data_IF_548141968990
#
_entry.id   IF_548141968990
#
_cell.length_a   1.000
_cell.length_b   1.000
_cell.length_c   1.000
_cell.angle_alpha   90.00
_cell.angle_beta   90.00
_cell.angle_gamma   90.00
#
_symmetry.space_group_name_H-M   'P 1'
#
loop_
_entity.id
_entity.type
_entity.pdbx_description
1 polymer ?
#
# COMPACT_ATOMS: atom_id res chain seq x y z
N UNK A 1 -78.73 -30.59 18.47
CA UNK A 1 -78.50 -31.74 18.75
C UNK A 1 -78.34 -32.79 17.91
N UNK A 2 -76.83 -32.95 17.63
CA UNK A 2 -76.33 -33.72 18.53
C UNK A 2 -75.05 -33.29 18.50
N UNK A 3 -74.07 -33.23 19.76
CA UNK A 3 -73.35 -34.29 20.40
C UNK A 3 -71.70 -34.01 19.99
N UNK A 4 -70.90 -33.82 21.21
CA UNK A 4 -69.63 -33.63 21.32
C UNK A 4 -69.06 -35.17 21.26
N UNK A 5 -67.82 -35.01 20.46
CA UNK A 5 -66.95 -36.39 20.82
C UNK A 5 -65.07 -35.98 21.40
N UNK A 6 -64.89 -35.90 22.38
CA UNK A 6 -63.76 -35.63 22.99
C UNK A 6 -62.63 -36.82 22.50
N UNK A 7 -62.08 -36.17 21.95
CA UNK A 7 -60.63 -36.89 21.47
C UNK A 7 -59.71 -37.00 22.52
N UNK A 8 -59.52 -37.70 23.32
CA UNK A 8 -58.26 -37.63 24.13
C UNK A 8 -56.83 -38.29 23.98
N UNK A 9 -55.97 -37.14 23.43
CA UNK A 9 -54.69 -37.78 23.20
C UNK A 9 -53.82 -38.38 23.93
N UNK A 10 -53.17 -39.71 24.11
CA UNK A 10 -52.51 -40.46 24.33
C UNK A 10 -51.24 -40.14 24.43
N UNK A 11 -50.80 -39.29 25.93
CA UNK A 11 -48.95 -39.30 25.99
C UNK A 11 -48.44 -40.58 26.05
N UNK A 12 -47.76 -40.63 25.20
CA UNK A 12 -46.85 -42.18 25.42
C UNK A 12 -45.59 -41.41 25.57
N UNK A 13 -45.37 -42.30 27.29
CA UNK A 13 -44.07 -42.28 27.61
C UNK A 13 -42.73 -41.99 26.83
N UNK A 14 -41.95 -40.90 26.14
CA UNK A 14 -41.09 -40.84 25.70
C UNK A 14 -39.85 -41.02 27.14
N UNK A 15 -38.98 -42.21 26.98
CA UNK A 15 -38.35 -42.80 28.23
C UNK A 15 -36.50 -41.65 28.20
N UNK A 16 -36.39 -41.43 29.04
CA UNK A 16 -35.36 -40.38 29.63
C UNK A 16 -33.80 -41.13 28.82
N UNK A 17 -33.55 -42.00 28.38
CA UNK A 17 -32.53 -42.27 27.89
C UNK A 17 -32.30 -41.94 26.36
N UNK A 18 -32.22 -41.26 25.51
CA UNK A 18 -32.20 -40.82 24.69
C UNK A 18 -31.94 -38.88 24.83
N UNK A 19 -32.07 -38.58 25.93
CA UNK A 19 -31.58 -37.11 26.24
C UNK A 19 -29.98 -36.99 26.42
N UNK A 20 -29.57 -37.98 26.78
CA UNK A 20 -27.81 -37.92 27.28
C UNK A 20 -26.74 -38.55 26.45
N UNK A 21 -27.43 -38.20 25.44
CA UNK A 21 -25.73 -38.32 23.95
C UNK A 21 -26.04 -37.28 23.54
N UNK A 22 -26.43 -35.98 24.03
CA UNK A 22 -26.30 -34.96 22.95
C UNK A 22 -25.67 -33.81 24.38
N UNK A 23 -25.81 -33.71 25.62
CA UNK A 23 -24.67 -33.25 26.46
C UNK A 23 -23.51 -33.80 26.60
N UNK A 24 -22.63 -34.36 25.86
CA UNK A 24 -21.73 -35.02 26.32
C UNK A 24 -20.62 -34.87 25.56
N UNK A 25 -20.77 -33.76 24.46
CA UNK A 25 -19.99 -33.20 23.28
C UNK A 25 -20.10 -31.26 23.37
N UNK A 26 -20.85 -30.94 24.21
CA UNK A 26 -21.13 -29.39 24.34
C UNK A 26 -19.93 -28.78 25.34
N UNK A 27 -19.84 -29.82 26.79
CA UNK A 27 -18.78 -29.20 27.54
C UNK A 27 -17.36 -29.07 27.45
N UNK A 28 -17.02 -30.25 26.29
CA UNK A 28 -15.53 -30.42 25.59
C UNK A 28 -15.02 -29.64 25.06
N UNK A 29 -16.12 -28.93 24.21
CA UNK A 29 -15.60 -27.61 23.37
C UNK A 29 -15.89 -26.33 23.88
N UNK A 30 -16.62 -26.14 24.97
CA UNK A 30 -16.35 -24.92 25.76
C UNK A 30 -15.12 -25.05 26.93
N UNK A 31 -14.99 -26.09 27.13
CA UNK A 31 -13.64 -26.52 28.58
C UNK A 31 -12.36 -26.21 27.51
N UNK A 32 -12.01 -27.01 26.01
CA UNK A 32 -10.97 -26.12 25.44
C UNK A 32 -10.89 -24.99 24.98
N UNK A 33 -11.80 -24.23 24.42
CA UNK A 33 -11.86 -23.17 24.24
C UNK A 33 -11.59 -22.25 25.41
N UNK A 34 -12.14 -22.39 26.28
CA UNK A 34 -11.93 -21.19 27.59
C UNK A 34 -10.47 -21.27 28.43
N UNK A 35 -9.69 -22.46 28.17
CA UNK A 35 -8.07 -22.72 28.13
C UNK A 35 -7.56 -22.37 27.55
N UNK A 36 -7.81 -22.08 26.19
CA UNK A 36 -7.22 -20.80 25.65
C UNK A 36 -7.04 -19.50 25.57
N UNK A 37 -7.84 -18.73 26.36
CA UNK A 37 -8.71 -17.71 26.98
C UNK A 37 -7.58 -17.13 28.06
N UNK A 38 -7.27 -18.50 29.12
CA UNK A 38 -6.73 -18.31 30.39
C UNK A 38 -5.31 -16.97 30.06
N UNK A 39 -5.57 -16.30 31.20
CA UNK A 39 -3.96 -15.52 30.94
C UNK A 39 -4.46 -13.87 29.67
N UNK A 40 -4.82 -14.16 28.84
CA UNK A 40 -5.05 -13.02 27.71
C UNK A 40 -5.46 -12.31 28.17
N UNK A 41 -5.20 -10.55 27.87
CA UNK A 41 -5.51 -9.41 27.77
C UNK A 41 -6.76 -9.01 27.23
N UNK A 42 -7.67 -7.94 27.13
CA UNK A 42 -8.87 -7.71 26.37
C UNK A 42 -8.03 -7.70 24.94
N UNK A 43 -8.55 -7.97 23.90
CA UNK A 43 -7.82 -8.29 22.75
C UNK A 43 -8.13 -8.80 21.82
N UNK A 44 -7.90 -9.12 20.00
CA UNK A 44 -8.32 -10.15 19.53
C UNK A 44 -7.17 -10.99 19.11
N UNK A 45 -6.84 -12.13 19.22
CA UNK A 45 -5.88 -13.34 18.69
C UNK A 45 -6.10 -14.38 17.71
N UNK A 46 -4.80 -14.23 17.25
CA UNK A 46 -4.71 -16.14 16.31
C UNK A 46 -3.97 -16.41 16.61
N UNK A 47 -4.69 -18.10 17.08
CA UNK A 47 -3.97 -18.95 17.95
C UNK A 47 -3.41 -20.13 16.54
N UNK A 48 -2.49 -19.89 15.89
CA UNK A 48 -2.01 -21.10 15.14
C UNK A 48 -1.33 -22.38 15.98
N UNK A 49 -2.15 -23.42 15.30
CA UNK A 49 -1.68 -24.81 15.64
C UNK A 49 -0.87 -25.15 14.63
N UNK A 50 0.31 -25.79 15.00
CA UNK A 50 1.58 -25.98 14.17
C UNK A 50 1.88 -27.83 14.50
N UNK A 51 2.67 -28.05 13.50
CA UNK A 51 3.54 -29.22 13.43
C UNK A 51 4.57 -29.40 14.75
N UNK A 52 5.11 -28.11 15.14
CA UNK A 52 5.85 -27.63 15.99
C UNK A 52 5.33 -27.46 17.37
N UNK A 53 3.75 -27.13 17.55
CA UNK A 53 2.96 -26.78 18.67
C UNK A 53 2.27 -25.70 18.08
N UNK A 54 2.16 -24.82 19.28
CA UNK A 54 0.89 -23.68 19.37
C UNK A 54 2.02 -22.29 18.87
N UNK A 55 1.16 -21.03 18.48
CA UNK A 55 1.51 -19.62 18.39
C UNK A 55 0.44 -18.91 18.21
N UNK A 56 0.44 -18.02 19.39
CA UNK A 56 -0.64 -16.98 19.67
C UNK A 56 -0.01 -15.93 19.25
N UNK A 57 -0.57 -14.99 18.28
CA UNK A 57 -0.25 -13.99 18.38
C UNK A 57 -1.34 -13.06 18.73
N UNK A 58 -1.80 -11.80 19.11
CA UNK A 58 -2.31 -10.52 19.21
C UNK A 58 -2.60 -9.95 18.03
N UNK A 59 -3.72 -9.41 17.81
CA UNK A 59 -3.74 -8.91 16.08
C UNK A 59 -4.15 -7.40 16.21
N UNK A 60 -3.87 -6.76 15.61
CA UNK A 60 -3.84 -4.98 16.17
C UNK A 60 -4.96 -4.46 15.44
N UNK A 61 -6.23 -5.03 15.56
CA UNK A 61 -7.93 -4.66 14.91
C UNK A 61 -8.25 -3.58 14.69
N UNK A 62 -7.39 -2.82 16.01
CA UNK A 62 -7.96 -0.81 15.96
C UNK A 62 -6.99 0.09 15.10
N UNK A 63 -6.06 -0.85 14.87
CA UNK A 63 -4.84 0.19 13.94
C UNK A 63 -4.62 -0.04 12.62
N UNK A 64 -4.80 -1.39 12.70
CA UNK A 64 -5.18 -2.24 11.06
C UNK A 64 -5.95 -3.05 10.87
N UNK A 65 -7.59 -2.28 10.48
CA UNK A 65 -8.73 -2.66 10.97
C UNK A 65 -9.00 -4.04 9.12
N UNK A 66 -8.47 -3.16 8.40
CA UNK A 66 -8.70 -4.07 7.18
C UNK A 66 -8.08 -5.02 6.73
N UNK A 67 -6.78 -4.92 7.11
CA UNK A 67 -5.68 -6.31 7.32
C UNK A 67 -6.18 -7.12 8.17
N UNK A 68 -6.65 -6.52 9.32
CA UNK A 68 -6.95 -7.49 10.23
C UNK A 68 -8.17 -8.22 10.01
N UNK A 69 -9.21 -7.89 9.70
CA UNK A 69 -10.74 -8.04 9.30
C UNK A 69 -10.16 -9.37 7.83
N UNK A 70 -9.68 -9.07 6.69
CA UNK A 70 -9.03 -10.18 5.83
C UNK A 70 -8.71 -11.59 6.34
N UNK A 71 -7.61 -11.00 7.68
CA UNK A 71 -7.29 -12.56 8.15
C UNK A 71 -8.00 -12.98 8.93
N UNK A 72 -8.77 -12.29 9.65
CA UNK A 72 -9.57 -13.09 10.46
C UNK A 72 -10.67 -13.77 9.57
N UNK A 73 -11.67 -12.64 8.72
CA UNK A 73 -12.57 -13.62 7.91
C UNK A 73 -12.04 -14.62 7.10
N UNK A 74 -10.65 -14.26 6.65
CA UNK A 74 -10.18 -15.54 5.81
C UNK A 74 -9.99 -17.01 6.27
N UNK A 75 -9.08 -16.52 8.02
CA UNK A 75 -9.17 -17.76 9.18
C UNK A 75 -10.57 -18.37 9.19
N UNK A 76 -11.78 -17.99 10.08
CA UNK A 76 -13.21 -18.08 10.02
C UNK A 76 -14.18 -18.39 9.26
N UNK A 77 -13.64 -18.26 7.58
CA UNK A 77 -14.25 -18.83 6.74
C UNK A 77 -14.90 -17.81 6.34
N UNK A 78 -15.72 -16.76 6.68
CA UNK A 78 -16.82 -16.04 6.36
C UNK A 78 -16.60 -14.80 5.35
N UNK A 79 -15.03 -14.76 4.82
CA UNK A 79 -15.04 -13.92 3.66
C UNK A 79 -14.68 -14.83 2.36
N UNK A 80 -15.29 -14.21 1.78
CA UNK A 80 -15.06 -14.84 -0.38
C UNK A 80 -14.05 -14.70 -0.39
N UNK A 81 -13.72 -16.23 -0.50
CA UNK A 81 -12.02 -16.32 -1.32
C UNK A 81 -12.43 -17.62 -2.21
N UNK A 82 -10.85 -18.04 -2.58
CA UNK A 82 -10.90 -19.36 -4.10
C UNK A 82 -11.55 -20.76 -2.67
N UNK A 83 -11.72 -20.09 -1.38
CA UNK A 83 -11.60 -21.84 -0.51
C UNK A 83 -13.33 -20.98 0.63
N UNK A 84 -14.54 -20.33 -0.46
CA UNK A 84 -15.32 -19.95 0.25
C UNK A 84 -16.53 -20.75 1.17
N UNK A 85 -16.41 -20.47 2.35
CA UNK A 85 -17.19 -21.04 3.02
C UNK A 85 -16.54 -22.13 4.21
N UNK A 86 -14.83 -22.17 4.30
CA UNK A 86 -13.99 -22.92 5.00
C UNK A 86 -13.23 -21.96 5.08
N UNK A 87 -12.16 -22.06 6.76
CA UNK A 87 -11.01 -22.12 7.32
C UNK A 87 -10.56 -22.09 6.11
N UNK A 88 -9.87 -20.93 5.53
CA UNK A 88 -8.89 -20.57 4.47
C UNK A 88 -6.92 -21.23 4.57
N UNK A 89 -6.82 -21.09 6.36
CA UNK A 89 -5.14 -21.53 6.19
C UNK A 89 -5.44 -23.13 6.74
N UNK A 90 -6.31 -23.55 7.21
CA UNK A 90 -6.06 -25.05 7.52
C UNK A 90 -5.77 -26.41 6.48
N UNK A 91 -4.94 -26.73 6.87
CA UNK A 91 -4.15 -27.48 6.16
C UNK A 91 -2.85 -27.11 5.40
N UNK A 92 -2.42 -25.53 5.28
CA UNK A 92 -1.52 -24.96 4.46
C UNK A 92 -0.20 -25.48 5.56
N UNK A 93 0.88 -25.01 4.47
CA UNK A 93 2.21 -25.41 5.07
C UNK A 93 2.98 -23.81 4.86
N UNK A 94 4.29 -23.99 5.96
CA UNK A 94 5.03 -23.02 5.70
C UNK A 94 6.16 -23.37 4.74
N UNK A 95 5.82 -22.44 3.69
CA UNK A 95 6.46 -23.09 2.27
C UNK A 95 7.92 -22.26 2.07
N UNK A 96 8.04 -21.36 2.76
CA UNK A 96 9.14 -20.16 2.88
C UNK A 96 9.70 -20.31 4.17
N UNK A 97 11.16 -20.78 4.67
CA UNK A 97 11.77 -20.26 6.19
C UNK A 97 12.89 -20.27 5.94
N UNK A 98 13.70 -18.60 6.42
CA UNK A 98 14.45 -18.87 6.08
C UNK A 98 15.01 -18.20 7.88
N UNK A 99 15.95 -19.02 8.46
CA UNK A 99 17.05 -18.76 10.00
C UNK A 99 17.61 -16.91 9.66
N UNK A 100 16.75 -16.61 10.87
CA UNK A 100 17.57 -15.09 11.42
C UNK A 100 16.64 -14.06 10.47
N UNK A 101 15.78 -14.67 10.04
CA UNK A 101 14.76 -13.89 9.02
C UNK A 101 13.34 -14.22 9.80
N UNK A 102 12.57 -14.89 8.85
CA UNK A 102 11.22 -15.34 9.32
C UNK A 102 10.52 -16.58 8.39
N UNK A 103 9.57 -16.54 8.97
CA UNK A 103 8.75 -17.98 8.70
C UNK A 103 7.51 -17.59 7.73
N UNK A 104 7.26 -17.71 6.71
CA UNK A 104 6.26 -17.59 6.16
C UNK A 104 5.06 -18.68 5.27
N UNK A 105 4.08 -18.46 5.86
CA UNK A 105 2.72 -19.00 5.35
C UNK A 105 1.60 -18.66 4.47
N UNK A 106 -0.04 -19.03 4.57
CA UNK A 106 -0.91 -18.48 4.15
C UNK A 106 -0.61 -18.64 2.62
N UNK A 107 -0.06 -19.54 1.63
CA UNK A 107 -0.21 -19.81 0.35
C UNK A 107 -0.89 -21.12 0.26
N UNK A 108 -2.35 -21.05 -0.75
CA UNK A 108 -2.97 -21.98 -0.43
C UNK A 108 -2.04 -23.15 -1.69
N UNK A 109 -1.43 -22.73 -2.10
CA UNK A 109 -0.28 -23.31 -3.79
C UNK A 109 0.53 -23.82 -2.94
N UNK A 110 1.24 -23.30 -1.75
CA UNK A 110 2.51 -23.90 -0.74
C UNK A 110 3.54 -23.66 -1.96
N UNK A 111 3.67 -22.82 -2.66
CA UNK A 111 4.63 -22.59 -3.52
C UNK A 111 5.24 -21.27 -3.27
N UNK A 112 4.39 -20.27 -2.58
CA UNK A 112 4.42 -18.34 -2.51
C UNK A 112 3.68 -18.07 -3.86
N UNK A 113 3.03 -18.89 -4.78
CA UNK A 113 2.47 -17.64 -5.72
C UNK A 113 0.79 -17.52 -5.66
N UNK A 114 0.16 -18.35 -4.82
CA UNK A 114 -0.70 -18.69 -5.08
C UNK A 114 -1.64 -17.48 -3.48
N UNK A 115 -3.11 -17.14 -3.71
CA UNK A 115 -3.48 -16.41 -2.78
C UNK A 115 -5.04 -16.65 -2.85
N UNK A 116 -5.98 -15.70 -1.88
CA UNK A 116 -7.37 -15.56 -1.55
C UNK A 116 -8.08 -15.66 -3.00
N UNK A 117 -7.88 -14.97 -4.16
CA UNK A 117 -8.09 -14.59 -5.57
C UNK A 117 -8.73 -13.27 -5.36
N UNK A 118 -7.51 -12.58 -4.39
CA UNK A 118 -7.84 -10.79 -4.65
C UNK A 118 -6.77 -10.13 -3.99
N UNK A 119 -6.43 -9.11 -4.34
CA UNK A 119 -5.60 -8.30 -3.63
C UNK A 119 -6.28 -7.06 -2.85
N UNK A 120 -5.49 -6.66 -1.88
CA UNK A 120 -5.99 -5.62 -1.11
C UNK A 120 -4.75 -4.50 -0.81
N UNK A 121 -5.04 -3.19 -0.32
CA UNK A 121 -4.70 -1.84 -0.35
C UNK A 121 -2.92 -2.38 1.25
N UNK A 122 -2.10 -1.58 0.91
CA UNK A 122 -1.37 -1.81 2.43
C UNK A 122 -2.05 -0.38 3.13
N UNK A 123 -1.73 -1.03 4.58
CA UNK A 123 -2.61 -0.50 5.78
C UNK A 123 -0.80 -0.07 6.75
N UNK A 124 -0.32 0.89 6.29
CA UNK A 124 0.69 1.05 7.03
C UNK A 124 0.14 2.30 8.13
N UNK A 125 1.02 1.97 9.39
CA UNK A 125 0.79 2.53 11.02
C UNK A 125 1.67 3.36 11.42
N UNK A 126 2.32 4.06 11.78
CA UNK A 126 3.34 4.36 12.13
C UNK A 126 4.42 3.63 13.29
N UNK A 127 3.18 3.45 14.10
CA UNK A 127 2.98 2.74 15.29
C UNK A 127 3.54 1.51 15.27
N UNK A 128 3.50 1.03 13.69
CA UNK A 128 3.78 -0.65 13.98
C UNK A 128 5.16 -1.31 13.24
N UNK A 129 6.46 -1.33 13.70
CA UNK A 129 7.41 -1.72 13.22
C UNK A 129 7.66 -3.27 13.19
N UNK A 130 8.49 -3.26 12.25
CA UNK A 130 9.40 -4.89 12.26
C UNK A 130 10.65 -4.41 13.09
N UNK A 131 10.03 -4.48 14.64
CA UNK A 131 11.30 -3.74 15.43
C UNK A 131 11.59 -5.18 16.42
N UNK A 132 11.48 -6.29 16.12
CA UNK A 132 11.73 -7.42 16.90
C UNK A 132 11.37 -8.80 16.22
N UNK A 133 11.54 -10.30 16.99
CA UNK A 133 11.13 -11.03 16.72
C UNK A 133 9.75 -10.98 16.79
N UNK A 134 8.93 -12.12 16.59
CA UNK A 134 7.53 -12.42 16.43
C UNK A 134 6.83 -11.69 15.91
N UNK A 135 7.16 -10.12 14.92
CA UNK A 135 6.49 -9.88 14.56
C UNK A 135 5.37 -10.25 13.06
N UNK A 136 4.07 -9.94 13.56
CA UNK A 136 3.05 -10.57 12.28
C UNK A 136 2.86 -9.62 11.28
N UNK A 137 3.21 -9.90 10.06
CA UNK A 137 3.07 -8.83 8.47
C UNK A 137 2.46 -9.85 7.33
N UNK A 138 2.04 -8.93 6.62
CA UNK A 138 1.47 -9.83 5.40
C UNK A 138 3.00 -9.22 4.37
N UNK A 139 2.58 -10.62 3.34
CA UNK A 139 3.78 -11.02 2.41
C UNK A 139 3.32 -10.08 1.42
N UNK A 140 3.77 -9.35 0.50
CA UNK A 140 3.16 -8.82 -0.66
C UNK A 140 4.16 -8.78 -1.82
N UNK A 141 3.86 -8.19 -2.96
CA UNK A 141 4.73 -8.59 -4.13
C UNK A 141 5.20 -7.13 -4.63
N UNK A 142 4.61 -6.17 -3.65
CA UNK A 142 4.59 -4.47 -4.32
C UNK A 142 3.49 -4.28 -3.60
N UNK A 143 3.55 -3.15 -3.76
CA UNK A 143 2.03 -2.07 -2.81
C UNK A 143 0.93 -2.66 -4.03
N UNK A 144 0.08 -2.35 -2.53
CA UNK A 144 -1.50 -3.00 -2.46
C UNK A 144 -1.93 -4.47 -3.61
N UNK A 145 -0.52 -5.02 -3.19
CA UNK A 145 -0.49 -6.41 -3.42
C UNK A 145 -0.64 -7.69 -2.10
N UNK A 146 -1.26 -7.29 -1.09
CA UNK A 146 -1.92 -8.45 0.20
C UNK A 146 -2.53 -8.93 -0.44
N UNK A 147 -2.90 -10.33 0.22
CA UNK A 147 -3.51 -11.29 -0.42
C UNK A 147 -3.97 -12.24 1.33
N UNK A 148 -3.67 -13.49 1.30
CA UNK A 148 -3.79 -13.95 2.61
C UNK A 148 -2.62 -14.76 3.01
N UNK A 149 -1.30 -14.43 1.93
CA UNK A 149 -0.20 -14.71 2.75
C UNK A 149 0.70 -13.55 3.77
N UNK A 150 1.14 -14.12 4.81
CA UNK A 150 1.80 -13.56 5.91
C UNK A 150 3.13 -14.01 6.28
N UNK A 151 3.83 -13.25 7.34
CA UNK A 151 5.34 -14.08 8.18
C UNK A 151 5.28 -13.32 9.07
N UNK A 152 5.79 -14.33 9.86
CA UNK A 152 6.04 -14.43 11.59
C UNK A 152 7.93 -14.47 11.25
N UNK A 153 8.51 -13.06 11.89
CA UNK A 153 9.79 -12.76 11.68
C UNK A 153 10.52 -13.68 13.22
N UNK A 154 11.64 -14.13 12.81
CA UNK A 154 12.96 -14.25 14.25
C UNK A 154 13.99 -13.25 14.61
N UNK A 155 13.74 -12.06 14.00
CA UNK A 155 14.35 -11.18 14.02
C UNK A 155 13.60 -9.53 13.86
N UNK A 156 14.18 -8.25 14.26
CA UNK A 156 14.10 -7.24 14.00
C UNK A 156 14.82 -7.29 12.20
N UNK A 157 13.26 -6.51 11.87
CA UNK A 157 13.55 -6.62 9.95
C UNK A 157 13.04 -5.19 9.62
N UNK A 158 13.66 -4.20 10.39
CA UNK A 158 13.03 -2.52 9.83
C UNK A 158 13.40 -2.52 8.47
N UNK A 159 13.99 -2.99 7.42
CA UNK A 159 14.36 -2.38 6.12
C UNK A 159 12.57 -3.14 5.24
N UNK A 160 11.86 -3.72 5.67
CA UNK A 160 10.25 -4.14 5.60
C UNK A 160 9.38 -3.23 5.86
N UNK A 161 9.60 -1.65 6.54
CA UNK A 161 9.21 -0.75 7.42
C UNK A 161 8.48 -0.28 6.04
N UNK A 162 7.20 0.02 6.26
CA UNK A 162 6.65 1.15 5.21
C UNK A 162 6.11 0.33 3.55
N UNK A 163 6.59 -1.11 3.75
CA UNK A 163 6.54 -1.88 2.49
C UNK A 163 5.83 -3.67 2.85
N UNK A 164 5.55 -3.52 4.05
CA UNK A 164 4.68 -4.76 4.82
C UNK A 164 4.06 -4.33 5.93
N UNK A 165 2.66 -4.61 5.52
CA UNK A 165 1.96 -4.45 6.71
C UNK A 165 2.19 -5.55 7.58
N UNK A 166 2.43 -4.78 9.07
CA UNK A 166 2.31 -5.30 10.48
C UNK A 166 0.90 -5.38 11.10
N UNK A 167 0.14 -6.13 11.14
CA UNK A 167 -1.36 -6.19 11.83
C UNK A 167 -1.31 -6.83 13.00
N UNK A 168 0.01 -7.40 13.81
CA UNK A 168 -0.08 -8.71 15.00
C UNK A 168 1.11 -8.90 15.15
N UNK A 169 1.14 -9.36 16.59
CA UNK A 169 2.72 -9.89 17.31
C UNK A 169 2.74 -11.18 17.97
N UNK A 170 3.57 -12.01 18.04
CA UNK A 170 3.61 -13.22 19.18
C UNK A 170 3.65 -12.52 20.41
N UNK A 171 2.38 -13.04 20.97
CA UNK A 171 2.97 -13.10 22.63
C UNK A 171 2.54 -14.51 23.24
N UNK A 172 2.64 -15.30 22.40
CA UNK A 172 3.33 -16.69 23.15
C UNK A 172 3.78 -17.85 22.00
N UNK A 173 4.77 -18.35 21.85
CA UNK A 173 4.85 -19.57 21.45
C UNK A 173 6.08 -18.92 19.94
N UNK A 174 7.09 -18.26 20.63
CA UNK A 174 8.35 -17.54 20.09
C UNK A 174 9.18 -18.82 19.62
N UNK A 175 9.37 -19.93 20.33
CA UNK A 175 10.07 -21.11 20.80
C UNK A 175 9.44 -21.52 19.59
N UNK A 176 8.47 -22.00 19.41
CA UNK A 176 8.09 -22.60 18.34
C UNK A 176 7.83 -22.47 17.27
N UNK A 177 7.92 -20.52 16.98
CA UNK A 177 8.20 -19.55 15.65
C UNK A 177 9.83 -20.27 15.26
N UNK A 178 10.46 -19.95 16.21
CA UNK A 178 12.00 -20.73 15.85
C UNK A 178 12.15 -22.10 15.70
N UNK A 179 11.30 -22.32 15.88
CA UNK A 179 11.43 -24.10 15.68
C UNK A 179 10.92 -24.27 14.42
N UNK A 180 9.81 -23.93 13.31
CA UNK A 180 9.47 -24.12 12.62
C UNK A 180 10.09 -23.96 11.14
N UNK A 181 10.09 -25.18 10.71
CA UNK A 181 11.04 -25.27 9.25
C UNK A 181 10.34 -25.36 8.07
N UNK A 182 10.86 -25.45 7.05
CA UNK A 182 9.98 -25.28 5.66
C UNK A 182 9.58 -26.20 5.32
N UNK A 183 8.07 -26.48 4.97
CA UNK A 183 7.01 -27.31 4.84
C UNK A 183 6.69 -28.19 5.75
N UNK A 184 6.64 -27.32 7.27
CA UNK A 184 5.68 -27.90 8.27
C UNK A 184 4.43 -27.49 8.23
N UNK A 185 3.58 -28.13 9.07
CA UNK A 185 2.34 -28.17 8.79
C UNK A 185 1.78 -26.70 9.63
N UNK A 186 0.49 -25.85 8.82
CA UNK A 186 -0.31 -24.70 9.83
C UNK A 186 -1.53 -26.03 9.72
N UNK A 187 -1.76 -26.49 10.77
CA UNK A 187 -3.19 -27.30 11.01
C UNK A 187 -4.28 -26.76 11.06
N UNK A 188 -4.07 -25.44 11.91
CA UNK A 188 -5.29 -24.82 11.65
C UNK A 188 -5.01 -23.49 12.64
N UNK A 189 -5.99 -22.10 11.74
CA UNK A 189 -5.97 -21.03 12.89
C UNK A 189 -7.12 -20.94 13.39
N UNK A 190 -7.20 -20.67 14.47
CA UNK A 190 -8.22 -20.12 15.57
C UNK A 190 -8.40 -18.91 16.02
N UNK A 191 -9.50 -18.06 16.20
CA UNK A 191 -10.02 -16.57 16.67
C UNK A 191 -9.79 -16.89 17.24
N UNK A 192 -9.23 -16.23 18.33
CA UNK A 192 -9.92 -15.80 20.02
C UNK A 192 -9.97 -14.36 20.46
N UNK A 193 -11.04 -14.03 21.02
CA UNK A 193 -12.27 -12.82 21.15
C UNK A 193 -12.20 -12.52 22.72
N UNK A 194 -11.35 -11.74 23.18
CA UNK A 194 -11.63 -11.35 24.67
C UNK A 194 -12.23 -10.18 24.57
N UNK A 195 -12.69 -9.62 25.74
CA UNK A 195 -13.53 -8.20 25.90
C UNK A 195 -14.65 -7.96 24.86
N UNK A 196 -15.13 -7.09 25.05
CA UNK A 196 -16.05 -6.14 24.55
C UNK A 196 -15.61 -6.00 22.69
N UNK A 197 -14.67 -5.24 23.10
CA UNK A 197 -13.73 -4.64 21.99
C UNK A 197 -13.88 -5.82 20.45
N UNK A 198 -13.39 -6.92 21.40
CA UNK A 198 -12.98 -8.28 20.17
C UNK A 198 -14.44 -9.13 19.25
N UNK A 199 -14.97 -8.75 20.26
CA UNK A 199 -15.97 -9.75 20.22
C UNK A 199 -17.02 -8.41 19.46
N UNK A 200 -17.26 -7.61 19.52
CA UNK A 200 -17.85 -6.59 18.48
C UNK A 200 -16.37 -6.47 16.99
N UNK A 201 -15.68 -6.81 17.23
CA UNK A 201 -15.33 -6.56 15.77
C UNK A 201 -15.56 -7.84 14.52
N UNK A 202 -15.70 -7.13 13.51
CA UNK A 202 -16.56 -7.68 12.03
C UNK A 202 -15.53 -8.28 10.87
N UNK A 203 -15.72 -9.39 10.68
CA UNK A 203 -14.51 -9.56 9.05
C UNK A 203 -15.13 -10.50 8.17
N UNK A 204 -16.04 -10.81 8.28
CA UNK A 204 -16.70 -10.91 7.44
C UNK A 204 -16.90 -10.27 5.63
N UNK A 205 -17.54 -10.61 4.75
CA UNK A 205 -17.11 -10.46 3.33
C UNK A 205 -17.92 -8.61 3.16
N UNK A 206 -18.92 -7.90 3.95
CA UNK A 206 -19.40 -6.52 3.98
C UNK A 206 -18.46 -5.86 5.28
N UNK A 207 -18.19 -6.26 6.05
CA UNK A 207 -16.92 -5.71 7.15
C UNK A 207 -15.79 -5.61 6.44
N UNK A 208 -15.33 -6.65 5.34
CA UNK A 208 -14.05 -5.83 4.64
C UNK A 208 -14.14 -5.26 3.88
N UNK A 209 -15.57 -5.40 2.73
CA UNK A 209 -15.78 -4.30 1.44
C UNK A 209 -15.98 -2.56 2.34
N UNK A 210 -16.22 -2.53 3.38
CA UNK A 210 -17.07 -1.38 3.93
C UNK A 210 -15.27 -0.89 4.55
N UNK A 211 -14.46 -1.47 4.95
CA UNK A 211 -13.28 -0.94 5.47
C UNK A 211 -12.10 -0.72 4.41
N UNK A 212 -12.70 -1.23 3.09
CA UNK A 212 -11.57 -0.86 1.81
C UNK A 212 -12.28 -0.02 0.94
N UNK A 213 -13.76 0.29 1.34
CA UNK A 213 -13.80 1.52 0.76
C UNK A 213 -13.82 2.84 1.17
N UNK A 214 -13.62 2.72 3.09
CA UNK A 214 -13.22 3.48 3.61
C UNK A 214 -11.40 3.85 3.75
N UNK A 215 -10.87 2.96 3.69
CA UNK A 215 -9.05 3.07 3.09
C UNK A 215 -9.12 3.40 1.85
N UNK A 216 -9.49 3.47 0.92
CA UNK A 216 -9.99 4.40 -0.67
C UNK A 216 -10.00 5.25 -0.15
N UNK A 217 -11.41 5.78 0.02
CA UNK A 217 -11.93 7.39 0.74
C UNK A 217 -10.78 7.87 1.24
N UNK A 218 -9.75 7.60 2.28
CA UNK A 218 -8.92 8.72 3.32
C UNK A 218 -7.73 9.06 2.06
N UNK A 219 -7.13 7.28 1.55
CA UNK A 219 -5.98 7.49 0.64
C UNK A 219 -6.12 8.69 -0.47
N UNK A 220 -7.33 8.62 -1.18
CA UNK A 220 -7.46 9.77 -1.68
C UNK A 220 -7.81 11.32 -1.62
N UNK A 221 -8.23 11.47 0.04
CA UNK A 221 -8.29 12.43 0.46
C UNK A 221 -6.61 12.93 0.83
N UNK A 222 -6.13 12.38 1.35
CA UNK A 222 -4.31 12.78 1.89
C UNK A 222 -4.29 12.92 0.60
N UNK A 223 -4.21 11.88 -0.94
CA UNK A 223 -3.83 12.53 -2.40
C UNK A 223 -4.21 13.56 -2.47
N UNK A 224 -5.49 14.33 -2.63
CA UNK A 224 -6.01 15.63 -2.92
C UNK A 224 -5.06 16.61 -1.75
N UNK A 225 -5.25 16.45 -0.51
CA UNK A 225 -4.68 17.27 0.09
C UNK A 225 -3.39 17.34 -0.08
N UNK A 226 -2.19 16.78 -0.35
CA UNK A 226 -1.26 16.34 -0.60
C UNK A 226 -0.52 17.55 -1.66
N UNK A 227 -1.60 17.09 -2.77
CA UNK A 227 -1.59 17.86 -4.30
C UNK A 227 -1.98 19.72 -4.37
N UNK A 228 -3.46 19.97 -3.09
CA UNK A 228 -3.14 21.18 -3.50
C UNK A 228 -2.16 22.43 -2.39
N UNK A 229 -1.12 21.25 -0.63
CA UNK A 229 -0.01 21.67 -0.55
C UNK A 229 0.58 22.45 -1.57
N UNK A 230 1.18 20.81 -2.33
CA UNK A 230 2.19 20.91 -3.52
C UNK A 230 2.14 22.21 -4.36
N UNK A 231 0.77 22.37 -5.21
CA UNK A 231 0.57 23.52 -5.77
C UNK A 231 0.62 25.16 -5.54
N UNK A 232 0.13 25.16 -3.96
CA UNK A 232 0.25 26.65 -2.71
C UNK A 232 2.01 26.12 -2.96
N UNK A 233 2.49 25.52 -2.45
CA UNK A 233 4.05 25.23 -2.18
C UNK A 233 4.76 25.76 -3.50
N UNK A 234 4.34 25.38 -4.57
CA UNK A 234 4.92 25.72 -5.80
C UNK A 234 5.11 27.27 -6.35
N UNK A 235 3.33 27.93 -5.99
CA UNK A 235 3.41 29.29 -6.41
C UNK A 235 3.80 30.39 -5.41
N UNK A 236 3.96 29.79 -4.22
CA UNK A 236 5.13 30.50 -3.47
C UNK A 236 6.30 30.74 -3.80
N UNK A 237 6.40 29.69 -3.74
CA UNK A 237 8.13 30.07 -4.88
C UNK A 237 8.29 30.16 -5.68
N UNK A 238 6.83 30.35 -6.96
CA UNK A 238 7.33 31.30 -8.37
C UNK A 238 7.04 32.98 -8.13
N UNK A 239 6.01 33.07 -6.98
CA UNK A 239 5.66 34.70 -6.65
C UNK A 239 7.04 34.93 -5.77
N UNK A 240 7.69 34.51 -4.91
CA UNK A 240 8.84 34.77 -4.56
C UNK A 240 10.07 34.88 -5.36
N UNK A 241 10.66 33.77 -6.17
CA UNK A 241 11.65 33.82 -7.08
C UNK A 241 11.80 34.62 -8.28
N UNK A 242 10.02 34.53 -9.14
CA UNK A 242 9.82 34.98 -10.35
C UNK A 242 9.00 35.79 -10.12
N UNK A 243 8.91 36.95 -9.56
CA UNK A 243 7.72 37.70 -9.56
C UNK A 243 6.88 38.67 -10.46
N UNK A 244 7.82 38.72 -11.64
CA UNK A 244 7.76 39.69 -12.91
C UNK A 244 7.99 38.44 -13.83
N UNK A 245 7.45 37.12 -13.98
CA UNK A 245 7.51 36.44 -14.94
C UNK A 245 6.28 36.34 -16.13
N UNK A 246 6.17 36.91 -17.11
CA UNK A 246 4.95 36.69 -17.91
C UNK A 246 4.66 35.10 -17.99
N UNK A 247 3.55 35.34 -18.65
CA UNK A 247 2.71 33.09 -19.11
C UNK A 247 2.21 33.15 -20.48
N UNK A 248 2.69 32.43 -20.92
CA UNK A 248 2.58 32.17 -22.27
C UNK A 248 0.57 31.32 -22.21
N UNK A 249 0.02 31.27 -23.23
CA UNK A 249 -1.67 30.58 -23.10
C UNK A 249 -1.08 29.09 -22.90
N UNK A 250 -0.43 28.25 -23.37
CA UNK A 250 0.35 27.01 -23.46
C UNK A 250 0.35 26.59 -21.52
N UNK A 251 0.48 27.83 -20.74
CA UNK A 251 1.21 27.77 -19.38
C UNK A 251 2.94 27.87 -19.23
N UNK A 252 3.32 28.06 -20.53
CA UNK A 252 4.96 28.12 -20.24
C UNK A 252 5.00 29.95 -19.36
N UNK A 253 5.93 29.91 -18.38
CA UNK A 253 6.38 30.92 -17.86
C UNK A 253 7.44 31.35 -18.06
N UNK A 254 7.63 32.84 -17.94
CA UNK A 254 9.38 33.53 -18.14
C UNK A 254 9.90 34.71 -17.96
N UNK A 255 10.85 35.20 -18.15
CA UNK A 255 11.43 36.62 -17.46
C UNK A 255 12.39 36.43 -18.87
N UNK A 256 12.28 37.34 -19.49
CA UNK A 256 13.39 38.03 -20.49
C UNK A 256 14.65 38.64 -19.32
N UNK A 257 15.97 38.28 -19.66
CA UNK A 257 16.79 39.21 -18.66
C UNK A 257 17.86 40.35 -20.21
N UNK A 258 17.82 39.65 -21.31
CA UNK A 258 18.39 39.66 -22.71
C UNK A 258 17.55 39.38 -24.11
N UNK A 259 17.47 40.66 -24.82
CA UNK A 259 16.17 40.51 -25.47
C UNK A 259 17.04 39.97 -27.19
N UNK A 260 18.25 39.89 -27.25
CA UNK A 260 18.75 39.60 -28.71
C UNK A 260 18.08 40.40 -30.05
N UNK A 261 18.81 40.16 -30.81
CA UNK A 261 19.05 40.70 -32.28
C UNK A 261 18.63 39.92 -33.41
N UNK A 262 18.35 40.56 -34.59
CA UNK A 262 17.80 39.60 -35.29
C UNK A 262 16.41 39.10 -35.06
N UNK A 263 15.93 37.99 -36.24
CA UNK A 263 14.88 37.41 -36.43
C UNK A 263 14.70 35.95 -35.31
N UNK A 264 13.38 35.39 -35.14
CA UNK A 264 13.28 34.58 -34.36
C UNK A 264 13.42 33.55 -34.46
N UNK A 265 14.04 32.55 -34.60
CA UNK A 265 13.85 30.64 -35.14
C UNK A 265 12.55 30.24 -36.01
N UNK A 266 12.34 29.70 -37.05
CA UNK A 266 11.31 29.49 -37.30
C UNK A 266 11.40 27.75 -37.30
N UNK A 267 10.37 26.91 -37.33
CA UNK A 267 9.98 25.75 -37.02
C UNK A 267 11.16 25.34 -37.95
N UNK A 268 12.05 23.90 -37.52
CA UNK A 268 12.81 23.55 -38.37
C UNK A 268 14.26 23.72 -38.17
N UNK A 269 13.92 25.59 -38.52
CA UNK A 269 16.07 25.72 -38.27
C UNK A 269 16.41 25.52 -36.92
N UNK A 270 17.97 24.94 -37.48
CA UNK A 270 18.73 25.04 -36.08
C UNK A 270 19.19 25.38 -35.75
N UNK A 271 19.02 25.31 -33.83
CA UNK A 271 19.49 26.33 -33.35
C UNK A 271 20.45 25.74 -32.22
N UNK A 272 21.17 26.65 -32.25
CA UNK A 272 22.38 26.40 -30.96
C UNK A 272 22.39 27.74 -29.19
N UNK A 273 22.53 26.64 -28.49
CA UNK A 273 21.84 27.65 -27.01
C UNK A 273 22.89 26.86 -26.08
N UNK A 274 23.24 27.81 -25.04
CA UNK A 274 23.44 27.44 -23.52
C UNK A 274 22.46 27.40 -22.62
N UNK A 275 22.28 26.31 -22.14
CA UNK A 275 21.09 26.16 -20.81
C UNK A 275 21.91 25.72 -19.56
N UNK A 276 21.37 26.11 -18.43
CA UNK A 276 21.25 25.45 -17.25
C UNK A 276 19.86 25.13 -16.55
N UNK A 277 19.35 23.97 -16.58
CA UNK A 277 18.28 23.39 -15.78
C UNK A 277 18.47 22.94 -14.26
N UNK A 278 17.21 23.27 -13.73
CA UNK A 278 17.45 23.22 -12.82
C UNK A 278 15.38 23.08 -11.35
N UNK A 279 15.80 22.05 -10.47
CA UNK A 279 13.84 22.07 -10.32
C UNK A 279 13.92 23.65 -9.45
N UNK A 280 12.46 23.44 -9.22
CA UNK A 280 11.79 25.12 -8.57
C UNK A 280 12.80 25.50 -7.45
N UNK A 281 13.04 24.11 -6.58
CA UNK A 281 13.78 24.73 -5.11
C UNK A 281 15.44 24.95 -5.43
N UNK A 282 15.50 24.65 -6.89
CA UNK A 282 17.12 25.35 -7.51
C UNK A 282 18.14 23.71 -7.36
N UNK A 283 17.79 22.96 -7.08
CA UNK A 283 18.62 21.82 -7.53
C UNK A 283 18.68 21.78 -9.05
N UNK A 284 19.94 21.59 -9.42
CA UNK A 284 20.69 21.73 -11.05
C UNK A 284 20.77 19.66 -11.43
N UNK A 285 20.21 19.51 -12.52
CA UNK A 285 20.31 18.33 -12.89
C UNK A 285 20.71 18.47 -14.35
N UNK A 286 20.97 19.68 -14.66
CA UNK A 286 21.65 19.27 -15.95
C UNK A 286 22.18 20.91 -16.49
N UNK A 287 22.96 20.88 -17.26
CA UNK A 287 23.67 22.26 -18.06
C UNK A 287 25.02 21.94 -18.98
N UNK A 288 24.50 22.57 -19.90
CA UNK A 288 25.58 22.54 -21.23
C UNK A 288 26.87 23.03 -21.13
N UNK A 289 26.86 23.76 -19.91
CA UNK A 289 27.82 24.90 -19.36
C UNK A 289 29.11 23.79 -18.56
N UNK A 290 28.68 22.88 -18.09
CA UNK A 290 29.55 21.64 -17.61
C UNK A 290 29.73 21.00 -18.38
N UNK A 291 29.13 20.78 -19.77
CA UNK A 291 29.74 20.11 -20.47
C UNK A 291 30.94 20.66 -21.82
N UNK A 292 30.50 21.92 -21.47
CA UNK A 292 31.57 22.65 -22.69
C UNK A 292 31.20 22.68 -23.84
N UNK A 293 30.08 22.60 -24.10
CA UNK A 293 29.42 22.67 -25.34
C UNK A 293 27.79 22.97 -25.86
N UNK A 294 27.41 23.45 -26.46
CA UNK A 294 26.31 24.61 -26.97
C UNK A 294 25.10 23.25 -27.13
N UNK A 295 23.65 23.14 -26.53
CA UNK A 295 23.03 22.29 -27.26
C UNK A 295 22.60 22.92 -28.54
N UNK A 296 22.53 21.67 -29.38
CA UNK A 296 22.04 21.90 -30.95
C UNK A 296 20.85 20.91 -31.95
N UNK A 297 19.75 21.68 -31.63
CA UNK A 297 18.76 20.55 -32.33
C UNK A 297 17.56 22.14 -33.39
N UNK A 298 17.14 21.10 -34.05
CA UNK A 298 16.01 21.81 -35.11
C UNK A 298 14.70 22.60 -33.88
N UNK A 299 14.54 23.62 -33.94
CA UNK A 299 13.50 23.93 -33.53
C UNK A 299 12.51 24.26 -33.50
N UNK A 300 11.49 23.20 -32.71
CA UNK A 300 9.76 23.34 -33.00
C UNK A 300 9.72 21.90 -33.28
N UNK A 301 11.04 21.05 -33.34
CA UNK A 301 10.62 19.43 -34.08
C UNK A 301 10.16 18.16 -33.11
N UNK A 302 10.23 18.70 -31.47
CA UNK A 302 10.34 17.80 -30.46
C UNK A 302 10.96 17.18 -29.71
N UNK A 303 12.50 17.90 -30.53
CA UNK A 303 13.28 16.65 -29.86
C UNK A 303 14.25 17.10 -28.69
N UNK A 304 13.69 18.20 -28.32
CA UNK A 304 13.55 18.26 -26.37
C UNK A 304 12.07 18.72 -26.56
N UNK A 305 12.21 18.90 -24.60
CA UNK A 305 10.79 18.93 -23.99
C UNK A 305 10.04 20.12 -24.91
N UNK A 306 8.49 20.13 -24.03
CA UNK A 306 7.88 21.13 -25.05
C UNK A 306 8.07 22.57 -25.03
N UNK A 307 8.23 22.94 -23.48
CA UNK A 307 8.16 24.17 -23.01
C UNK A 307 9.65 24.84 -23.49
N UNK A 308 11.00 24.02 -23.97
CA UNK A 308 12.47 24.23 -24.40
C UNK A 308 11.69 24.67 -25.66
N UNK A 309 11.34 23.91 -26.38
CA UNK A 309 11.13 24.26 -27.97
C UNK A 309 10.46 25.45 -27.96
N UNK A 310 8.90 25.72 -27.29
CA UNK A 310 8.57 26.64 -27.35
C UNK A 310 9.02 27.82 -27.28
N UNK A 311 9.98 27.73 -26.02
CA UNK A 311 10.71 29.04 -25.70
C UNK A 311 11.63 29.81 -26.74
N UNK A 312 12.47 28.85 -27.34
CA UNK A 312 13.16 28.94 -28.30
C UNK A 312 12.46 29.54 -29.14
N UNK A 313 11.69 29.26 -29.71
CA UNK A 313 10.72 29.50 -31.22
C UNK A 313 10.40 31.07 -30.62
N UNK A 314 10.49 31.80 -29.79
CA UNK A 314 10.36 32.88 -29.50
C UNK A 314 11.43 34.01 -28.52
N UNK A 315 12.62 33.49 -28.92
CA UNK A 315 13.90 33.97 -28.90
C UNK A 315 14.72 34.69 -29.79
N UNK A 316 15.24 35.36 -29.95
CA UNK A 316 16.50 35.87 -30.86
C UNK A 316 17.79 35.63 -30.03
N UNK A 317 18.85 35.21 -31.32
CA UNK A 317 20.13 35.82 -31.13
C UNK A 317 20.43 36.37 -30.46
N UNK A 318 21.62 36.02 -29.52
CA UNK A 318 22.13 36.78 -28.19
C UNK A 318 20.81 36.83 -26.76
N UNK A 319 19.53 36.75 -27.22
CA UNK A 319 19.03 36.65 -26.40
C UNK A 319 19.10 35.89 -24.92
N UNK A 320 18.52 36.44 -23.82
CA UNK A 320 18.54 35.55 -22.61
C UNK A 320 16.96 35.88 -21.65
N UNK A 321 16.65 34.28 -21.20
CA UNK A 321 15.66 33.98 -20.71
C UNK A 321 15.64 33.60 -19.64
N UNK A 322 14.85 33.24 -18.59
CA UNK A 322 14.81 31.81 -17.52
C UNK A 322 13.46 31.90 -17.69
N UNK A 323 13.31 30.47 -18.14
CA UNK A 323 11.97 30.24 -18.43
C UNK A 323 11.65 28.92 -17.31
N UNK A 324 10.12 28.71 -16.67
CA UNK A 324 9.42 28.43 -15.69
C UNK A 324 8.79 26.99 -16.84
N UNK A 325 9.12 25.74 -16.64
CA UNK A 325 8.29 24.78 -17.64
C UNK A 325 7.21 24.11 -16.76
N UNK A 326 6.17 24.52 -16.84
CA UNK A 326 5.08 23.47 -16.19
C UNK A 326 5.31 21.67 -16.16
N UNK A 327 4.79 20.72 -15.67
CA UNK A 327 4.84 19.78 -15.51
C UNK A 327 4.51 19.12 -16.84
N UNK A 328 2.99 19.51 -17.22
CA UNK A 328 2.40 18.56 -19.12
C UNK A 328 3.54 19.48 -19.60
N UNK A 329 4.56 20.36 -19.95
CA UNK A 329 5.78 21.08 -20.91
C UNK A 329 6.66 20.89 -20.79
N UNK A 330 7.10 19.92 -19.85
CA UNK A 330 8.30 18.97 -19.25
C UNK A 330 7.95 17.60 -19.31
N UNK A 331 8.02 16.79 -18.14
CA UNK A 331 8.27 15.17 -18.04
C UNK A 331 7.32 14.66 -17.28
N UNK A 332 6.50 15.27 -16.65
CA UNK A 332 4.70 14.86 -16.92
C UNK A 332 4.66 14.14 -15.26
N UNK A 333 4.15 13.09 -15.18
CA UNK A 333 3.75 12.38 -14.46
C UNK A 333 4.52 11.23 -13.58
N UNK A 334 5.50 11.21 -14.66
CA UNK A 334 6.43 10.04 -15.11
C UNK A 334 8.25 10.64 -14.36
N UNK A 335 8.14 11.69 -14.55
CA UNK A 335 9.66 12.55 -14.34
C UNK A 335 10.66 12.02 -15.05
N UNK A 336 11.67 12.02 -14.67
CA UNK A 336 12.97 11.75 -15.97
C UNK A 336 14.32 11.33 -15.05
N UNK A 337 14.96 9.99 -15.21
CA UNK A 337 16.05 9.59 -14.66
C UNK A 337 16.30 9.32 -13.29
N UNK A 338 15.46 9.31 -12.55
CA UNK A 338 15.56 9.82 -10.92
C UNK A 338 16.01 10.92 -9.98
N UNK A 339 16.02 11.88 -11.19
CA UNK A 339 16.84 13.27 -10.73
C UNK A 339 15.62 14.73 -11.28
N UNK A 340 14.19 14.03 -11.73
CA UNK A 340 13.52 15.22 -11.87
C UNK A 340 12.11 13.83 -11.27
N UNK A 341 11.64 14.27 -10.14
CA UNK A 341 10.43 14.04 -9.81
C UNK A 341 9.26 14.05 -10.46
N UNK A 342 8.54 13.14 -10.53
CA UNK A 342 6.90 13.60 -10.75
C UNK A 342 6.06 14.64 -10.92
N UNK A 343 5.56 15.26 -12.11
CA UNK A 343 5.15 16.96 -11.81
C UNK A 343 5.66 17.75 -11.25
N UNK A 344 6.97 17.76 -11.61
CA UNK A 344 8.02 18.68 -11.38
C UNK A 344 8.09 19.89 -12.24
N UNK A 345 7.76 20.98 -11.53
CA UNK A 345 8.40 22.36 -12.91
C UNK A 345 10.09 22.45 -12.44
N UNK A 346 10.40 22.83 -13.91
CA UNK A 346 11.36 22.91 -14.22
C UNK A 346 11.50 24.43 -14.58
N UNK A 347 13.18 24.80 -13.78
CA UNK A 347 13.38 25.87 -14.04
C UNK A 347 14.77 25.57 -15.18
N UNK A 348 15.03 26.91 -16.41
CA UNK A 348 15.96 27.20 -17.22
C UNK A 348 16.07 28.28 -17.51
N UNK A 349 17.58 28.66 -17.48
CA UNK A 349 18.13 29.68 -17.66
C UNK A 349 19.03 29.24 -19.45
N UNK A 350 18.25 30.17 -20.37
CA UNK A 350 18.57 29.80 -21.63
C UNK A 350 19.39 31.35 -22.35
N UNK A 351 20.50 30.98 -23.04
CA UNK A 351 21.09 31.72 -24.32
C UNK A 351 21.16 31.28 -25.25
N UNK A 352 19.95 32.09 -26.49
CA UNK A 352 20.53 31.31 -27.46
C UNK A 352 21.19 32.14 -28.44
N UNK A 353 22.54 31.31 -28.78
CA UNK A 353 23.71 31.64 -29.10
C UNK A 353 23.38 31.99 -31.05
N UNK A 354 23.20 31.07 -31.78
CA UNK A 354 22.85 31.11 -32.92
C UNK A 354 21.47 30.52 -33.67
N UNK A 355 21.03 31.08 -35.17
CA UNK A 355 19.77 30.19 -35.80
C UNK A 355 20.68 30.17 -36.93
N UNK A 356 20.57 28.91 -37.20
CA UNK A 356 21.26 28.31 -38.77
C UNK A 356 20.17 27.77 -39.90
#
# INVERSE_FOLDING_TARGET
MPESSSVRLNMKKITALQLLLAAGLLPVLVTAQENDLEGLEDGLYAKFSTSKGDIVCVLEYEKTPLTVANFVGLADGTKDSNKSGKPFYDGLIFHRVIPDFMIQGGCPSGNGTGGPGYSFADEFEPSLKHGGPGTLSMANSGPASNGSQFFITHVATSWLDNKHTVFGHVVNGQDVVDAVEKDDLLKSVTILRVGDGAKAFQSDQAAFEALQASAVAVAMERKGRAAKEAVEKNKAILDEKFPNRETTESGLMYMVEEEGEGSSPVKGQTVSLHYTGSLLDGAKFDSSLDRGEPLKFPAGAGQVIKGMDEAVLAMKPGGKRSIIIPPHLGYGERGAGGVIPPNAFLVFDIELLTVE
#
